data_IF_668024768826
#
_entry.id   IF_668024768826
#
_cell.length_a   1.000
_cell.length_b   1.000
_cell.length_c   1.000
_cell.angle_alpha   90.00
_cell.angle_beta   90.00
_cell.angle_gamma   90.00
#
_symmetry.space_group_name_H-M   'P 1'
#
loop_
_entity.id
_entity.type
_entity.pdbx_description
1 polymer ?
#
# COMPACT_ATOMS: atom_id res chain seq x y z
N UNK A 1 25.09 52.15 -7.12
CA UNK A 1 26.00 50.96 -7.62
C UNK A 1 24.89 49.80 -7.35
N UNK A 2 24.18 49.06 -8.18
CA UNK A 2 23.51 48.21 -8.49
C UNK A 2 23.87 47.14 -8.75
N UNK A 3 24.02 46.00 -7.99
CA UNK A 3 24.31 44.55 -8.80
C UNK A 3 23.48 43.27 -8.32
N UNK A 4 22.73 42.85 -9.05
CA UNK A 4 22.01 41.82 -9.46
C UNK A 4 22.35 40.71 -9.26
N UNK A 5 21.30 39.67 -8.76
CA UNK A 5 20.78 37.90 -8.67
C UNK A 5 21.96 37.26 -9.38
N UNK A 6 21.81 36.52 -8.46
CA UNK A 6 21.80 35.18 -8.77
C UNK A 6 20.87 34.35 -7.87
N UNK A 7 19.79 33.45 -8.39
CA UNK A 7 18.78 33.02 -7.91
C UNK A 7 19.34 31.48 -8.12
N UNK A 8 19.98 30.73 -7.48
CA UNK A 8 20.50 29.25 -7.15
C UNK A 8 19.38 28.37 -6.72
N UNK A 9 18.44 28.58 -8.28
CA UNK A 9 17.31 27.05 -8.25
C UNK A 9 17.53 26.12 -7.97
N UNK A 10 17.51 25.16 -6.89
CA UNK A 10 17.46 24.29 -6.11
C UNK A 10 16.33 23.47 -6.98
N UNK A 11 15.94 23.21 -8.28
CA UNK A 11 14.63 22.61 -8.87
C UNK A 11 14.72 20.55 -8.86
N UNK A 12 15.67 20.15 -7.81
CA UNK A 12 15.91 18.46 -8.00
C UNK A 12 16.07 17.95 -6.81
N UNK A 13 14.84 18.50 -5.65
CA UNK A 13 14.36 18.08 -4.66
C UNK A 13 13.17 17.09 -4.52
N UNK A 14 12.44 17.07 -6.05
CA UNK A 14 11.27 17.07 -6.25
C UNK A 14 11.04 15.48 -6.64
N UNK A 15 12.34 14.20 -6.97
CA UNK A 15 12.44 13.47 -7.79
C UNK A 15 13.13 12.39 -6.46
N UNK A 16 12.69 12.77 -5.13
CA UNK A 16 13.39 11.73 -3.56
C UNK A 16 12.68 12.30 -2.54
N UNK A 17 11.32 12.02 -2.75
CA UNK A 17 9.89 11.90 -1.62
C UNK A 17 8.60 11.69 -2.01
N UNK A 18 7.97 10.61 -2.86
CA UNK A 18 7.01 10.28 -3.01
C UNK A 18 6.91 9.06 -1.77
N UNK A 19 7.82 8.86 -0.50
CA UNK A 19 7.61 7.72 0.21
C UNK A 19 6.55 8.14 1.07
N UNK A 20 5.88 8.54 1.11
CA UNK A 20 4.11 8.85 2.05
C UNK A 20 3.16 9.56 1.12
N UNK A 21 2.46 9.04 0.02
CA UNK A 21 1.62 9.42 -1.14
C UNK A 21 0.57 8.89 0.46
N UNK A 22 -0.03 9.82 0.99
CA UNK A 22 -1.03 9.83 2.25
C UNK A 22 -2.00 8.34 1.72
N UNK A 23 -1.89 7.27 2.34
CA UNK A 23 -2.33 5.79 2.12
C UNK A 23 -4.01 6.41 2.87
N UNK A 24 -4.88 7.20 1.87
CA UNK A 24 -6.14 7.40 2.41
C UNK A 24 -6.49 6.52 3.28
N UNK A 25 -6.89 6.55 5.13
CA UNK A 25 -6.88 5.43 5.67
C UNK A 25 -8.25 5.52 5.92
N UNK A 26 -9.21 6.09 5.23
CA UNK A 26 -10.58 5.94 4.75
C UNK A 26 -10.68 4.90 3.88
N UNK A 27 -9.83 5.07 2.55
CA UNK A 27 -10.09 3.88 1.42
C UNK A 27 -9.68 2.62 2.37
N UNK A 28 -8.71 2.46 3.01
CA UNK A 28 -8.08 1.55 3.52
C UNK A 28 -9.07 0.63 4.56
N UNK A 29 -9.72 1.68 5.46
CA UNK A 29 -10.95 1.11 6.45
C UNK A 29 -12.12 0.82 5.30
N UNK A 30 -12.24 1.14 4.57
CA UNK A 30 -13.45 0.76 3.66
C UNK A 30 -13.17 -0.60 2.71
N UNK A 31 -11.82 -0.85 2.37
CA UNK A 31 -11.53 -2.09 1.75
C UNK A 31 -11.47 -3.17 3.19
N UNK A 32 -11.06 -2.58 4.31
CA UNK A 32 -11.17 -3.89 5.52
C UNK A 32 -12.10 -3.98 5.79
N UNK A 33 -13.96 -3.10 5.64
CA UNK A 33 -15.09 -3.20 5.54
C UNK A 33 -15.85 -4.27 4.58
N UNK A 34 -15.08 -4.24 3.70
CA UNK A 34 -15.71 -4.90 2.31
C UNK A 34 -15.44 -6.44 2.76
N UNK A 35 -13.86 -6.59 3.06
CA UNK A 35 -13.57 -7.99 3.51
C UNK A 35 -14.23 -8.72 4.55
N UNK A 36 -14.53 -7.84 5.53
CA UNK A 36 -15.07 -8.41 6.45
C UNK A 36 -16.90 -8.62 6.26
N UNK A 37 -17.62 -7.60 5.01
CA UNK A 37 -18.67 -8.38 4.76
C UNK A 37 -18.78 -8.89 3.96
N UNK A 38 -17.86 -8.97 3.26
CA UNK A 38 -17.68 -10.04 2.02
C UNK A 38 -17.64 -11.48 2.68
N UNK A 39 -17.09 -11.69 3.55
CA UNK A 39 -16.70 -12.70 4.65
C UNK A 39 -18.21 -13.34 5.50
N UNK A 40 -18.27 -14.50 4.90
CA UNK A 40 -19.06 -15.60 5.98
C UNK A 40 -18.99 -15.63 7.40
N UNK A 41 -17.46 -15.36 7.50
CA UNK A 41 -17.11 -15.58 9.08
C UNK A 41 -15.84 -14.43 9.17
N UNK A 42 -15.86 -13.96 10.11
CA UNK A 42 -14.83 -12.76 10.60
C UNK A 42 -13.95 -12.99 10.98
N UNK A 43 -13.39 -14.21 11.48
CA UNK A 43 -12.72 -14.86 12.25
C UNK A 43 -11.30 -15.13 11.14
N UNK A 44 -12.39 -16.14 10.18
CA UNK A 44 -11.41 -16.69 9.29
C UNK A 44 -10.66 -15.79 8.11
N UNK A 45 -11.75 -14.61 7.94
CA UNK A 45 -11.03 -13.78 6.56
C UNK A 45 -10.02 -12.69 7.72
N UNK A 46 -9.94 -12.35 9.27
CA UNK A 46 -9.06 -11.85 9.83
C UNK A 46 -7.72 -12.90 9.82
N UNK A 47 -8.03 -13.75 10.07
CA UNK A 47 -6.37 -15.06 10.09
C UNK A 47 -6.03 -15.35 8.91
N UNK A 48 -6.61 -15.44 7.83
CA UNK A 48 -6.20 -14.89 6.06
C UNK A 48 -5.49 -13.70 6.09
N UNK A 49 -5.72 -12.41 6.33
CA UNK A 49 -5.53 -11.41 6.30
C UNK A 49 -4.01 -11.25 7.13
N UNK A 50 -4.29 -12.25 8.42
CA UNK A 50 -2.51 -12.07 8.97
C UNK A 50 -1.71 -12.84 8.44
N UNK A 51 -2.11 -14.20 7.90
CA UNK A 51 -1.38 -15.12 7.70
C UNK A 51 -0.61 -14.67 6.19
N UNK A 52 -1.57 -14.34 5.24
CA UNK A 52 -0.32 -13.01 3.89
C UNK A 52 0.25 -12.28 4.57
N UNK A 53 -0.34 -11.46 5.33
CA UNK A 53 1.06 -10.33 5.57
C UNK A 53 1.84 -10.70 6.58
N UNK A 54 1.61 -12.00 7.39
CA UNK A 54 3.09 -12.82 7.72
C UNK A 54 4.23 -13.09 6.94
N UNK A 55 3.70 -14.05 5.25
CA UNK A 55 4.51 -14.52 4.60
C UNK A 55 5.14 -13.15 3.73
N UNK A 56 4.67 -11.91 3.58
CA UNK A 56 4.85 -11.07 3.35
C UNK A 56 6.56 -10.41 4.05
N UNK A 57 6.47 -10.63 5.62
CA UNK A 57 7.43 -9.76 6.28
C UNK A 57 8.77 -10.59 6.25
N UNK A 58 8.55 -11.85 5.76
CA UNK A 58 9.38 -12.81 5.71
C UNK A 58 10.37 -12.58 4.00
N UNK A 59 9.15 -12.03 2.80
CA UNK A 59 9.69 -12.03 1.23
C UNK A 59 9.89 -10.21 1.15
N UNK A 60 9.94 -9.45 1.95
CA UNK A 60 10.26 -8.11 2.02
C UNK A 60 11.84 -8.30 3.01
N UNK A 61 12.05 -9.12 3.41
CA UNK A 61 13.47 -9.12 3.75
C UNK A 61 14.66 -8.53 2.68
N UNK A 62 14.11 -9.55 1.74
CA UNK A 62 15.83 -9.11 0.39
C UNK A 62 14.66 -8.20 -0.49
N UNK A 63 14.28 -7.43 -0.44
CA UNK A 63 14.07 -6.67 -1.35
C UNK A 63 14.70 -4.75 -0.66
N UNK A 64 15.99 -4.29 -0.86
CA UNK A 64 16.65 -3.20 -0.11
C UNK A 64 16.21 -1.88 -0.15
N UNK A 65 15.32 -1.52 -1.68
CA UNK A 65 15.53 -0.37 -1.94
C UNK A 65 14.02 0.31 -1.90
N UNK A 66 13.11 -0.26 -1.47
CA UNK A 66 11.63 0.25 -1.74
C UNK A 66 10.74 1.19 -0.36
N UNK A 67 10.37 1.96 -0.40
CA UNK A 67 9.17 2.51 0.86
C UNK A 67 8.74 1.70 0.85
N UNK A 68 9.12 1.05 2.40
CA UNK A 68 8.04 0.05 2.89
C UNK A 68 6.82 0.30 3.42
N UNK A 69 5.72 -0.27 2.42
CA UNK A 69 4.08 -0.19 2.97
C UNK A 69 4.18 -1.41 4.03
N UNK A 70 3.67 -1.37 5.02
CA UNK A 70 3.14 -2.16 6.41
C UNK A 70 2.91 -3.61 5.78
N UNK A 71 3.23 -4.72 6.28
CA UNK A 71 2.76 -5.99 5.38
C UNK A 71 1.05 -6.05 5.26
N UNK A 72 0.46 -5.67 6.53
CA UNK A 72 -0.77 -5.65 6.82
C UNK A 72 -1.54 -4.86 5.86
N UNK A 73 -1.39 -3.30 5.66
CA UNK A 73 -1.75 -2.77 4.82
C UNK A 73 -1.86 -3.60 3.21
N UNK A 74 -0.97 -3.95 2.31
CA UNK A 74 -0.84 -4.59 1.46
C UNK A 74 -1.63 -5.87 1.23
N UNK A 75 -1.38 -6.71 2.60
CA UNK A 75 -2.52 -7.53 2.59
C UNK A 75 -3.91 -7.39 2.48
N UNK A 76 -4.60 -6.02 2.92
CA UNK A 76 -5.87 -5.65 3.07
C UNK A 76 -5.86 -5.26 1.37
N UNK A 77 -5.36 -4.43 0.97
CA UNK A 77 -5.15 -3.96 -0.58
C UNK A 77 -5.56 -5.04 -1.57
N UNK A 78 -4.69 -5.88 -1.80
CA UNK A 78 -4.66 -6.95 -2.69
C UNK A 78 -5.75 -8.33 -2.38
N UNK A 79 -5.80 -8.42 -1.14
CA UNK A 79 -7.24 -9.41 -1.00
C UNK A 79 -8.26 -8.79 -1.02
N UNK A 80 -8.58 -7.17 -0.99
CA UNK A 80 -9.19 -6.50 -1.11
C UNK A 80 -9.86 -6.48 -2.83
N UNK A 81 -8.69 -6.51 -3.80
CA UNK A 81 -8.58 -6.23 -5.34
C UNK A 81 -8.89 -7.73 -5.90
N UNK A 82 -8.66 -8.60 -5.20
CA UNK A 82 -9.24 -10.13 -5.34
C UNK A 82 -10.35 -10.42 -5.66
N UNK A 83 -11.03 -9.43 -4.23
CA UNK A 83 -13.00 -9.46 -4.04
C UNK A 83 -13.28 -8.99 -5.51
N UNK A 84 -12.81 -7.85 -5.74
CA UNK A 84 -13.87 -6.95 -7.28
C UNK A 84 -13.30 -7.54 -8.25
N UNK A 85 -11.97 -7.70 -8.54
CA UNK A 85 -11.57 -8.98 -10.12
C UNK A 85 -11.32 -9.99 -9.20
N UNK A 86 -12.53 -11.13 -9.09
CA UNK A 86 -12.58 -12.72 -9.35
C UNK A 86 -12.10 -13.02 -10.47
N UNK A 87 -11.02 -14.04 -10.79
CA UNK A 87 -10.10 -13.94 -12.24
C UNK A 87 -11.00 -14.23 -12.77
N UNK A 88 -11.18 -14.32 -14.09
CA UNK A 88 -11.46 -14.53 -15.30
C UNK A 88 -11.36 -15.76 -15.52
N UNK A 89 -11.95 -16.77 -14.53
CA UNK A 89 -11.44 -18.17 -14.94
C UNK A 89 -12.44 -18.43 -16.26
N UNK A 90 -11.76 -18.43 -17.15
CA UNK A 90 -12.97 -19.34 -18.52
C UNK A 90 -12.65 -20.57 -18.51
N UNK A 91 -13.91 -21.27 -18.33
CA UNK A 91 -14.13 -22.81 -18.64
C UNK A 91 -13.13 -23.48 -19.12
#
# INVERSE_FOLDING_TARGET
MFVSKTTTNNRNSALLKRTNSNLDTSQLMRRAEDLVSAASNRYRITVQVATRAQRRRFEEFDSIDDPKMKPVIRAIIEMSDELTQPEIIGE
#
